data_IF_560420629466
#
_entry.id   IF_560420629466
#
_cell.length_a   1.000
_cell.length_b   1.000
_cell.length_c   1.000
_cell.angle_alpha   90.00
_cell.angle_beta   90.00
_cell.angle_gamma   90.00
#
_symmetry.space_group_name_H-M   'P 1'
#
loop_
_entity.id
_entity.type
_entity.pdbx_description
1 polymer ?
#
# COMPACT_ATOMS: atom_id res chain seq x y z
N UNK A 1 -4.66 15.95 -10.62
CA UNK A 1 -5.73 15.53 -9.80
C UNK A 1 -5.20 14.74 -8.57
N UNK A 2 -5.68 15.64 -7.32
CA UNK A 2 -5.18 15.30 -5.92
C UNK A 2 -5.90 15.25 -5.28
N UNK A 3 -6.28 14.31 -4.36
CA UNK A 3 -7.40 14.09 -3.22
C UNK A 3 -6.41 14.79 -2.18
N UNK A 4 -7.70 15.07 -1.26
CA UNK A 4 -7.40 15.44 -0.21
C UNK A 4 -7.04 14.77 1.19
N UNK A 5 -6.51 15.22 2.24
CA UNK A 5 -6.17 13.96 3.64
C UNK A 5 -7.88 13.54 3.89
N UNK A 6 -8.81 14.20 3.65
CA UNK A 6 -10.41 13.79 4.17
C UNK A 6 -10.89 13.11 3.24
N UNK A 7 -11.09 13.17 2.05
CA UNK A 7 -10.67 12.29 0.86
C UNK A 7 -10.56 11.03 1.26
N UNK A 8 -9.05 10.67 1.23
CA UNK A 8 -8.18 9.70 1.01
C UNK A 8 -9.12 9.11 2.27
N UNK A 9 -9.30 9.51 3.26
CA UNK A 9 -9.33 8.86 4.56
C UNK A 9 -11.04 8.04 4.45
N UNK A 10 -12.02 8.98 4.29
CA UNK A 10 -13.33 8.35 4.01
C UNK A 10 -12.99 7.57 2.85
N UNK A 11 -12.15 7.32 1.77
CA UNK A 11 -12.29 6.14 0.70
C UNK A 11 -11.95 5.20 1.30
N UNK A 12 -10.78 5.32 2.46
CA UNK A 12 -10.34 4.52 2.55
C UNK A 12 -10.71 3.41 3.77
N UNK A 13 -11.84 4.29 4.45
CA UNK A 13 -12.78 3.61 5.39
C UNK A 13 -13.97 3.18 4.86
N UNK A 14 -14.28 3.46 3.51
CA UNK A 14 -14.97 2.68 2.56
C UNK A 14 -14.40 1.30 1.84
N UNK A 15 -13.79 1.31 1.56
CA UNK A 15 -12.59 0.29 1.04
C UNK A 15 -12.41 -0.77 1.87
N UNK A 16 -11.81 -0.53 3.35
CA UNK A 16 -11.68 -1.19 4.57
C UNK A 16 -12.58 -2.10 4.84
N UNK A 17 -14.19 -1.21 4.78
CA UNK A 17 -15.27 -2.08 5.03
C UNK A 17 -16.09 -2.80 4.15
N UNK A 18 -15.63 -2.75 2.64
CA UNK A 18 -16.27 -2.95 1.62
C UNK A 18 -15.53 -4.66 1.56
N UNK A 19 -14.31 -4.82 2.16
CA UNK A 19 -13.35 -5.87 2.21
C UNK A 19 -13.53 -6.96 3.20
N UNK A 20 -14.30 -8.26 3.14
CA UNK A 20 -13.87 -9.24 4.31
C UNK A 20 -12.28 -9.71 4.33
N UNK A 21 -11.58 -9.12 3.49
CA UNK A 21 -10.17 -9.92 3.37
C UNK A 21 -9.18 -8.45 4.22
N UNK A 22 -9.54 -7.65 4.84
CA UNK A 22 -8.56 -6.35 5.09
C UNK A 22 -8.81 -6.30 5.89
N UNK A 23 -8.18 -7.54 7.43
CA UNK A 23 -8.14 -7.51 8.74
C UNK A 23 -7.00 -6.80 9.68
N UNK A 24 -7.48 -5.80 10.56
CA UNK A 24 -6.70 -5.21 11.35
C UNK A 24 -6.10 -4.36 10.54
N UNK A 25 -6.31 -3.36 9.51
CA UNK A 25 -5.86 -2.33 9.01
C UNK A 25 -6.80 -1.13 9.39
N UNK A 26 -5.86 0.09 9.98
CA UNK A 26 -6.60 1.18 10.02
C UNK A 26 -6.25 2.03 8.99
N UNK A 27 -7.23 2.88 8.59
CA UNK A 27 -7.78 3.51 7.37
C UNK A 27 -6.67 4.82 7.43
N UNK A 28 -6.20 5.11 8.77
CA UNK A 28 -5.47 6.25 9.06
C UNK A 28 -3.97 5.89 8.43
N UNK A 29 -3.68 4.46 8.80
CA UNK A 29 -2.26 3.91 8.10
C UNK A 29 -2.38 3.87 6.86
N UNK A 30 -3.58 3.49 5.93
CA UNK A 30 -3.53 3.81 4.73
C UNK A 30 -3.48 5.03 4.05
N UNK A 31 -4.23 5.92 4.61
CA UNK A 31 -4.25 7.19 3.94
C UNK A 31 -2.74 8.11 4.57
N UNK A 32 -2.10 7.32 5.46
CA UNK A 32 -0.67 8.51 5.41
C UNK A 32 0.34 7.29 5.08
N UNK A 33 0.29 6.31 4.65
CA UNK A 33 1.05 5.95 2.87
C UNK A 33 0.93 6.96 1.65
N UNK A 34 -0.72 7.04 1.34
CA UNK A 34 -0.99 7.81 0.32
C UNK A 34 -0.80 8.85 0.28
N UNK A 35 -0.27 9.86 1.46
CA UNK A 35 0.02 11.28 1.65
C UNK A 35 1.39 11.07 1.29
N UNK A 36 2.35 10.47 2.37
CA UNK A 36 3.43 10.19 2.13
C UNK A 36 4.42 10.07 0.32
N UNK A 37 3.81 8.83 0.10
CA UNK A 37 4.05 8.49 -0.91
C UNK A 37 4.05 9.53 -2.40
N UNK A 38 2.74 9.59 -2.33
CA UNK A 38 2.26 10.94 -3.90
C UNK A 38 1.21 11.98 -3.36
N UNK A 39 1.30 12.15 -2.18
CA UNK A 39 0.92 13.84 -1.92
C UNK A 39 -0.69 13.98 -2.66
N UNK A 40 -1.54 12.61 -2.48
CA UNK A 40 -2.73 12.63 -2.62
C UNK A 40 -2.99 12.52 -4.74
N UNK A 41 -1.83 12.41 -5.29
CA UNK A 41 -1.67 12.48 -6.58
C UNK A 41 -1.88 10.97 -6.94
N UNK A 42 -3.36 11.14 -7.22
CA UNK A 42 -3.67 9.60 -7.73
C UNK A 42 -3.07 9.07 -9.44
N UNK A 43 -2.40 9.82 -9.96
CA UNK A 43 -1.49 9.24 -11.58
C UNK A 43 -0.17 9.53 -10.93
N UNK A 44 0.19 9.67 -10.10
CA UNK A 44 1.89 9.24 -9.26
C UNK A 44 2.23 8.09 -10.31
N UNK A 45 3.22 8.43 -10.89
CA UNK A 45 4.29 7.61 -11.44
C UNK A 45 5.65 7.50 -10.61
N UNK A 46 6.35 6.69 -10.53
CA UNK A 46 8.02 6.61 -10.34
C UNK A 46 8.34 5.42 -11.23
N UNK A 47 9.30 5.56 -12.03
CA UNK A 47 10.04 4.02 -12.39
C UNK A 47 11.88 4.12 -11.67
N UNK A 48 11.78 2.80 -10.74
CA UNK A 48 12.56 2.47 -10.32
C UNK A 48 13.79 1.84 -10.62
N UNK A 49 14.56 3.03 -11.21
CA UNK A 49 15.33 2.19 -11.98
C UNK A 49 16.50 0.51 -11.50
N UNK A 50 16.76 0.78 -9.87
CA UNK A 50 17.60 0.13 -9.38
C UNK A 50 16.40 -1.46 -9.12
N UNK A 51 15.05 -1.43 -9.30
CA UNK A 51 14.18 -2.34 -9.75
C UNK A 51 13.88 -3.13 -11.10
N UNK A 52 14.24 -1.93 -12.27
CA UNK A 52 13.62 -2.56 -13.33
C UNK A 52 11.79 -2.72 -13.32
N UNK A 53 11.46 -1.75 -12.83
CA UNK A 53 10.10 -1.57 -12.31
C UNK A 53 9.58 -0.40 -11.86
N UNK A 54 7.84 0.09 -11.97
CA UNK A 54 7.49 1.22 -11.83
C UNK A 54 5.94 0.96 -10.49
N UNK A 55 6.47 1.73 -9.91
CA UNK A 55 5.47 1.98 -9.00
C UNK A 55 4.32 3.26 -9.23
N UNK A 56 2.99 2.96 -9.02
CA UNK A 56 1.82 3.82 -9.64
C UNK A 56 0.78 4.11 -8.39
N UNK A 57 -0.12 5.45 -8.64
CA UNK A 57 -1.07 5.48 -7.92
C UNK A 57 -1.12 6.24 -7.04
N UNK A 58 -1.76 6.62 -5.93
CA UNK A 58 -2.03 6.84 -4.89
C UNK A 58 -0.77 6.69 -3.38
N UNK A 59 -0.36 5.46 -3.30
CA UNK A 59 0.35 4.72 -2.72
C UNK A 59 1.54 4.67 -2.88
N UNK A 60 1.80 4.63 -4.29
CA UNK A 60 3.05 3.99 -4.92
C UNK A 60 3.66 2.65 -5.09
N UNK A 61 2.55 1.57 -5.05
CA UNK A 61 2.62 0.19 -5.22
C UNK A 61 3.41 -0.20 -6.54
N UNK A 62 4.36 -0.64 -6.27
CA UNK A 62 5.07 -1.97 -7.15
C UNK A 62 3.61 -2.98 -8.47
N UNK A 63 3.79 -2.06 -9.55
CA UNK A 63 3.25 -3.24 -10.10
C UNK A 63 3.10 -4.89 -10.20
N UNK A 64 4.34 -5.30 -10.20
CA UNK A 64 4.50 -6.88 -9.70
C UNK A 64 3.60 -6.99 -8.04
N UNK A 65 3.76 -6.08 -7.17
CA UNK A 65 3.12 -6.55 -5.87
C UNK A 65 2.15 -6.07 -5.85
N UNK A 66 1.13 -5.35 -6.72
CA UNK A 66 -0.38 -5.10 -7.18
C UNK A 66 -0.79 -6.64 -7.80
N UNK A 67 -0.29 -7.15 -8.83
CA UNK A 67 -0.26 -8.69 -9.50
C UNK A 67 -0.01 -9.76 -8.08
N UNK A 68 0.83 -9.95 -7.89
CA UNK A 68 1.31 -11.06 -7.43
C UNK A 68 0.34 -10.93 -5.55
N UNK A 69 -0.50 -9.50 -5.18
CA UNK A 69 -1.76 -10.18 -4.50
C UNK A 69 -3.27 -10.41 -5.00
N UNK A 70 -3.07 -9.78 -6.00
CA UNK A 70 -4.57 -10.56 -6.91
C UNK A 70 -4.50 -11.89 -7.23
N UNK A 71 -3.23 -12.05 -7.95
CA UNK A 71 -2.79 -13.74 -8.66
C UNK A 71 -2.86 -14.70 -7.94
N UNK A 72 -1.67 -14.65 -6.80
CA UNK A 72 -0.94 -15.36 -6.24
C UNK A 72 -1.79 -15.79 -4.37
N UNK A 73 -2.38 -14.27 -4.02
CA UNK A 73 -2.72 -14.27 -2.37
C UNK A 73 -4.23 -14.06 -2.92
N UNK A 74 -4.81 -14.20 -3.99
CA UNK A 74 -6.06 -13.94 -3.81
C UNK A 74 -6.93 -12.51 -3.66
N UNK A 75 -6.26 -11.19 -3.45
CA UNK A 75 -6.71 -10.17 -3.18
C UNK A 75 -7.26 -9.56 -4.64
N UNK A 76 -8.26 -10.20 -4.83
CA UNK A 76 -9.31 -9.25 -5.83
C UNK A 76 -10.75 -9.20 -5.83
N UNK A 77 -10.93 -8.23 -5.18
CA UNK A 77 -12.92 -7.80 -4.79
C UNK A 77 -12.33 -6.57 -5.66
N UNK A 78 -11.05 -5.79 -6.04
CA UNK A 78 -10.82 -4.69 -6.70
C UNK A 78 -10.29 -4.81 -7.86
N UNK A 79 -10.64 -4.50 -9.03
CA UNK A 79 -9.95 -4.33 -10.53
C UNK A 79 -8.25 -4.08 -10.09
N UNK A 80 -7.35 -4.45 -11.06
CA UNK A 80 -6.19 -3.82 -10.83
C UNK A 80 -5.86 -3.26 -11.94
N UNK A 81 -6.36 -1.73 -11.31
CA UNK A 81 -5.63 -0.50 -11.93
C UNK A 81 -5.04 0.44 -10.65
N UNK A 82 -4.06 0.66 -10.47
CA UNK A 82 -3.46 1.50 -9.76
C UNK A 82 -3.88 2.98 -9.59
N UNK A 83 -4.08 3.13 -10.67
CA UNK A 83 -4.78 4.64 -11.27
C UNK A 83 -6.15 5.28 -10.56
N UNK A 84 -6.82 4.21 -10.50
CA UNK A 84 -7.94 4.12 -9.12
C UNK A 84 -8.14 4.39 -8.20
N UNK A 85 -8.18 5.52 -7.39
CA UNK A 85 -8.04 5.57 -5.80
C UNK A 85 -8.82 4.30 -5.58
N UNK A 86 -9.44 4.03 -5.18
CA UNK A 86 -10.45 2.86 -4.14
C UNK A 86 -8.91 1.69 -4.52
N UNK A 87 -8.97 0.88 -5.62
CA UNK A 87 -8.16 -0.04 -6.14
C UNK A 87 -6.52 0.28 -5.36
N UNK A 88 -5.72 1.20 -5.90
CA UNK A 88 -4.86 1.74 -5.11
C UNK A 88 -4.78 1.49 -3.31
N UNK A 89 -5.84 1.98 -2.85
CA UNK A 89 -5.72 1.74 -1.47
C UNK A 89 -5.94 0.74 -1.15
N UNK A 90 -7.02 -0.34 -2.14
CA UNK A 90 -7.34 -1.47 -1.38
C UNK A 90 -6.10 -2.71 -1.79
N UNK A 91 -5.15 -2.39 -2.89
CA UNK A 91 -4.01 -3.06 -2.86
C UNK A 91 -2.45 -2.70 -1.94
N UNK A 92 -3.03 -1.09 -1.41
CA UNK A 92 -2.06 -1.27 -0.48
C UNK A 92 -2.48 -2.09 1.26
N UNK A 93 -3.76 -1.52 1.71
CA UNK A 93 -4.09 -2.27 2.54
C UNK A 93 -3.83 -4.03 2.75
N UNK A 94 -3.91 -4.55 1.51
CA UNK A 94 -3.99 -6.38 0.87
C UNK A 94 -2.34 -6.19 1.32
N UNK A 95 -1.51 -5.51 0.90
CA UNK A 95 0.75 -5.85 0.87
C UNK A 95 0.47 -5.23 2.53
N UNK A 96 0.09 -4.45 3.26
CA UNK A 96 -0.07 -4.38 4.76
C UNK A 96 -0.76 -5.42 5.86
N UNK A 97 -1.62 -6.16 5.27
CA UNK A 97 -2.02 -7.70 5.90
C UNK A 97 -1.55 -8.29 5.53
N UNK A 98 -0.50 -8.19 4.45
CA UNK A 98 -0.03 -9.26 4.11
C UNK A 98 1.71 -9.28 5.15
N UNK A 99 2.04 -7.95 5.33
CA UNK A 99 3.44 -7.47 5.69
C UNK A 99 2.93 -7.81 7.13
N UNK A 100 2.04 -7.72 7.89
CA UNK A 100 1.22 -7.77 9.23
C UNK A 100 1.49 -9.24 9.79
N UNK A 101 1.72 -10.19 8.69
CA UNK A 101 1.60 -12.05 8.81
C UNK A 101 2.95 -11.99 8.18
N UNK A 102 3.82 -11.54 7.92
CA UNK A 102 5.47 -11.94 7.06
C UNK A 102 5.90 -13.07 8.12
N UNK A 103 6.21 -13.58 6.99
CA UNK A 103 6.48 -15.41 7.69
C UNK A 103 5.60 -16.12 9.16
N UNK A 104 4.39 -15.80 8.65
CA UNK A 104 3.45 -16.74 9.84
C UNK A 104 3.38 -16.03 11.36
N UNK A 105 4.19 -14.96 11.29
CA UNK A 105 4.16 -14.19 12.54
C UNK A 105 3.53 -12.62 12.74
N UNK A 106 2.94 -12.10 13.88
CA UNK A 106 2.87 -10.95 14.31
C UNK A 106 3.41 -10.09 14.19
N UNK A 107 3.24 -8.58 13.33
CA UNK A 107 4.25 -8.53 13.25
C UNK A 107 3.82 -6.76 13.53
N UNK A 108 5.13 -5.74 14.08
CA UNK A 108 4.64 -4.61 14.57
C UNK A 108 3.85 -3.27 13.62
N UNK A 109 4.09 -2.12 14.19
CA UNK A 109 2.92 -1.17 13.08
C UNK A 109 4.62 -0.93 12.45
N UNK A 110 5.86 -0.52 12.72
CA UNK A 110 6.72 -0.19 12.61
C UNK A 110 7.28 -1.09 11.22
N UNK A 111 7.79 -2.37 11.78
CA UNK A 111 8.15 -3.51 10.85
C UNK A 111 7.23 -3.03 9.49
N UNK A 112 5.58 -3.12 9.65
CA UNK A 112 4.74 -2.93 7.98
C UNK A 112 5.04 -1.73 7.46
N UNK A 113 5.30 -0.81 8.38
CA UNK A 113 5.12 0.79 7.62
C UNK A 113 6.79 0.64 6.88
N UNK A 114 7.93 0.12 7.28
CA UNK A 114 9.33 0.03 6.47
C UNK A 114 9.56 -0.94 6.06
N UNK A 115 8.34 -1.74 5.99
CA UNK A 115 8.46 -3.07 5.21
C UNK A 115 7.82 -2.51 4.23
N UNK A 116 6.87 -1.58 3.97
CA UNK A 116 6.17 -1.21 2.74
C UNK A 116 6.86 -0.06 1.48
N UNK A 117 8.00 0.34 2.22
CA UNK A 117 8.76 1.06 1.05
C UNK A 117 10.13 0.10 0.77
N UNK A 118 10.89 -0.29 2.11
CA UNK A 118 11.79 -1.24 1.19
C UNK A 118 11.70 -3.25 1.59
N UNK A 119 10.43 -3.59 1.40
CA UNK A 119 9.97 -4.42 1.58
C UNK A 119 10.65 -5.43 2.53
N UNK A 120 10.26 -6.51 2.68
CA UNK A 120 10.17 -7.33 4.37
C UNK A 120 11.24 -7.51 5.05
N UNK A 121 12.26 -7.97 3.84
CA UNK A 121 13.68 -7.24 3.80
C UNK A 121 14.47 -6.16 4.30
N UNK A 122 13.70 -5.18 3.59
CA UNK A 122 14.73 -3.73 3.81
C UNK A 122 14.16 -3.05 4.77
N UNK A 123 13.82 -3.68 5.97
CA UNK A 123 13.09 -3.12 7.07
C UNK A 123 14.35 -2.60 8.31
N UNK A 124 15.49 -3.32 8.20
CA UNK A 124 16.80 -2.30 8.74
C UNK A 124 17.32 -1.25 8.12
N UNK A 125 17.00 -1.05 6.75
CA UNK A 125 17.38 -0.01 5.76
C UNK A 125 17.35 1.41 6.19
N UNK A 126 18.69 2.12 6.36
CA UNK A 126 18.60 3.94 6.78
C UNK A 126 17.56 4.69 6.14
N UNK A 127 17.10 4.06 4.58
CA UNK A 127 16.57 4.73 3.63
C UNK A 127 14.92 4.89 4.38
N UNK A 128 14.67 3.21 5.61
CA UNK A 128 13.18 3.40 5.55
C UNK A 128 12.74 3.99 6.83
N UNK A 129 14.16 4.80 7.72
CA UNK A 129 13.71 5.29 8.75
C UNK A 129 13.01 5.86 9.30
N UNK A 130 12.57 7.28 7.61
CA UNK A 130 11.95 8.07 8.18
C UNK A 130 10.09 7.48 8.14
N UNK A 131 9.66 6.54 8.06
CA UNK A 131 8.73 6.09 8.21
C UNK A 131 8.52 4.86 9.60
N UNK A 132 9.16 4.77 10.24
CA UNK A 132 9.07 4.43 11.43
C UNK A 132 8.55 5.54 12.73
#
# INVERSE_FOLDING_TARGET
>A
MSLAAEEILELSEQVLRSSNKMKGIEAEMVTAIALIESSGNVKAYRYEEHLGEASSGLTQLLQSTAKWLAEDLSYDEYELDLYQPASSLYFCAAYLCWLKTYKSVTRSDEFVVRGYNGGPNGVNLEATVPYS
#
